data_IF_814626035418
#
_entry.id   IF_814626035418
#
_cell.length_a   1.000
_cell.length_b   1.000
_cell.length_c   1.000
_cell.angle_alpha   90.00
_cell.angle_beta   90.00
_cell.angle_gamma   90.00
#
_symmetry.space_group_name_H-M   'P 1'
#
loop_
_entity.id
_entity.type
_entity.pdbx_description
1 polymer ?
#
# COMPACT_ATOMS: atom_id res chain seq x y z
N UNK A 1 -6.93 9.48 -28.13
CA UNK A 1 -7.90 9.52 -29.74
C UNK A 1 -7.93 11.21 -30.05
N UNK A 2 -8.28 11.07 -31.42
CA UNK A 2 -8.23 12.84 -31.58
C UNK A 2 -9.69 13.68 -31.23
N UNK A 3 -9.05 14.75 -31.14
CA UNK A 3 -9.97 16.30 -30.54
C UNK A 3 -10.89 16.33 -31.53
N UNK A 4 -12.57 16.46 -31.07
CA UNK A 4 -13.12 16.93 -31.71
C UNK A 4 -13.81 18.05 -31.08
N UNK A 5 -14.34 18.94 -32.11
CA UNK A 5 -15.41 20.54 -31.80
C UNK A 5 -16.01 20.04 -32.35
N UNK A 6 -16.86 20.38 -30.86
CA UNK A 6 -18.74 20.06 -30.42
C UNK A 6 -19.09 21.17 -29.67
N UNK A 7 -20.39 22.07 -30.07
CA UNK A 7 -21.04 22.74 -29.71
C UNK A 7 -22.11 22.32 -29.23
N UNK A 8 -22.60 22.63 -27.75
CA UNK A 8 -23.66 22.37 -26.95
C UNK A 8 -23.86 23.00 -25.99
N UNK A 9 -25.57 23.39 -25.66
CA UNK A 9 -25.81 23.72 -24.85
C UNK A 9 -25.88 23.26 -23.63
N UNK A 10 -25.37 23.57 -21.85
CA UNK A 10 -24.57 23.15 -20.94
C UNK A 10 -24.80 24.39 -19.70
N UNK A 11 -25.08 23.16 -18.44
CA UNK A 11 -25.04 23.79 -17.58
C UNK A 11 -23.36 23.98 -17.39
N UNK A 12 -22.89 25.00 -16.53
CA UNK A 12 -22.16 25.35 -15.82
C UNK A 12 -21.47 25.52 -14.56
N UNK A 13 -20.65 24.84 -13.89
CA UNK A 13 -20.55 24.95 -12.32
C UNK A 13 -19.52 26.32 -12.43
N UNK A 14 -19.53 27.03 -11.64
CA UNK A 14 -18.58 28.89 -11.82
C UNK A 14 -17.14 28.37 -10.69
N UNK A 15 -16.71 27.50 -11.53
CA UNK A 15 -15.44 27.03 -10.50
C UNK A 15 -14.28 28.45 -10.66
N UNK A 16 -14.65 29.36 -11.63
CA UNK A 16 -14.23 30.15 -11.43
C UNK A 16 -14.31 31.35 -9.97
N UNK A 17 -15.25 31.08 -9.62
CA UNK A 17 -14.98 32.01 -8.11
C UNK A 17 -14.82 31.35 -6.81
N UNK A 18 -14.06 30.14 -7.33
CA UNK A 18 -13.03 29.65 -6.15
C UNK A 18 -11.83 29.69 -5.89
N UNK A 19 -10.82 30.49 -6.82
CA UNK A 19 -9.71 30.39 -6.92
C UNK A 19 -8.47 30.84 -5.79
N UNK A 20 -9.52 32.25 -5.22
CA UNK A 20 -9.13 32.73 -3.95
C UNK A 20 -9.13 31.71 -2.60
N UNK A 21 -10.61 31.19 -2.64
CA UNK A 21 -10.69 29.66 -1.53
C UNK A 21 -9.78 28.85 -1.33
N UNK A 22 -9.45 28.40 -3.20
CA UNK A 22 -8.74 27.23 -3.04
C UNK A 22 -7.58 27.59 -2.75
N UNK A 23 -6.43 28.52 -2.86
CA UNK A 23 -4.94 29.22 -2.66
C UNK A 23 -5.42 29.43 -1.33
N UNK A 24 -6.36 29.73 -0.39
CA UNK A 24 -5.92 29.91 0.75
C UNK A 24 -6.12 28.90 1.32
N UNK A 25 -6.93 27.31 0.98
CA UNK A 25 -7.12 26.30 1.30
C UNK A 25 -5.20 25.59 1.47
N UNK A 26 -4.59 25.70 0.43
CA UNK A 26 -3.48 25.38 0.12
C UNK A 26 -2.37 26.23 1.07
N UNK A 27 -2.75 26.77 1.56
CA UNK A 27 -1.90 27.45 2.23
C UNK A 27 -2.27 27.21 4.09
N UNK A 28 -3.29 27.01 4.55
CA UNK A 28 -3.87 26.69 5.38
C UNK A 28 -3.51 25.23 5.71
N UNK A 29 -3.15 24.23 4.85
CA UNK A 29 -3.48 23.00 4.85
C UNK A 29 -1.79 22.40 3.80
N UNK A 30 -0.97 22.78 4.79
CA UNK A 30 0.27 22.13 3.26
C UNK A 30 0.84 20.78 3.30
N UNK A 31 0.14 19.97 4.56
CA UNK A 31 -0.39 18.53 4.11
C UNK A 31 -1.47 18.45 3.18
N UNK A 32 -2.34 18.30 2.39
CA UNK A 32 -3.56 18.28 1.81
C UNK A 32 -3.16 17.50 0.52
N UNK A 33 -2.04 17.91 -0.03
CA UNK A 33 -1.67 16.93 -1.10
C UNK A 33 -0.09 16.71 -0.97
N UNK A 34 0.28 15.41 -1.48
CA UNK A 34 1.40 14.80 -1.47
C UNK A 34 1.49 13.83 -2.27
N UNK A 35 3.10 13.71 -3.39
CA UNK A 35 4.41 14.45 -2.68
C UNK A 35 3.73 16.08 -2.89
N UNK A 36 4.99 16.45 -2.42
CA UNK A 36 4.85 18.31 -2.77
C UNK A 36 5.71 19.10 -4.01
N UNK A 37 6.20 18.09 -5.02
CA UNK A 37 6.16 18.14 -6.53
C UNK A 37 4.48 18.27 -6.72
N UNK A 38 4.29 16.86 -6.54
CA UNK A 38 1.94 17.71 -7.00
C UNK A 38 1.76 18.76 -6.34
N UNK A 39 1.56 18.68 -5.48
CA UNK A 39 1.11 20.34 -4.41
C UNK A 39 1.31 21.24 -5.53
N UNK A 40 2.65 21.60 -5.75
CA UNK A 40 2.94 22.55 -6.19
C UNK A 40 2.23 22.43 -7.88
N UNK A 41 2.32 21.71 -8.31
CA UNK A 41 1.64 21.48 -10.04
C UNK A 41 0.04 22.31 -9.72
N UNK A 42 -0.74 21.51 -8.81
CA UNK A 42 -1.83 21.66 -8.42
C UNK A 42 -2.50 23.28 -8.24
N UNK A 43 -1.62 24.04 -7.39
CA UNK A 43 -1.53 25.25 -6.75
C UNK A 43 -1.05 25.98 -8.08
N UNK A 44 -0.11 25.44 -8.97
CA UNK A 44 0.25 26.49 -10.37
C UNK A 44 -0.75 26.38 -11.36
N UNK A 45 -1.23 25.62 -11.20
CA UNK A 45 -2.57 25.57 -12.29
C UNK A 45 -3.80 26.37 -11.21
N UNK A 46 -4.23 26.61 -10.06
CA UNK A 46 -5.60 27.33 -9.69
C UNK A 46 -4.23 28.92 -10.18
N UNK A 47 -3.34 29.48 -9.76
CA UNK A 47 -2.91 30.59 -9.83
C UNK A 47 -2.84 30.89 -11.48
N UNK A 48 -2.88 29.95 -12.41
CA UNK A 48 -3.37 30.37 -13.31
C UNK A 48 -4.28 30.91 -14.46
N UNK A 49 -5.41 30.84 -13.60
CA UNK A 49 -6.51 31.19 -13.66
C UNK A 49 -7.86 30.04 -13.86
N UNK A 50 -8.66 30.15 -13.24
CA UNK A 50 -9.59 28.85 -13.53
C UNK A 50 -11.04 29.65 -14.54
N UNK A 51 -11.42 28.90 -15.10
CA UNK A 51 -12.65 28.91 -15.57
C UNK A 51 -13.52 28.32 -15.43
N UNK A 52 -14.74 28.68 -15.67
CA UNK A 52 -16.16 27.31 -15.25
C UNK A 52 -16.08 26.14 -16.10
N UNK A 53 -16.58 25.27 -15.89
CA UNK A 53 -16.62 24.16 -16.18
C UNK A 53 -17.93 23.61 -16.47
N UNK A 54 -17.69 23.12 -17.64
CA UNK A 54 -19.04 22.16 -18.38
C UNK A 54 -19.62 21.10 -17.00
N UNK A 55 -20.61 21.04 -16.72
CA UNK A 55 -21.16 19.77 -15.78
C UNK A 55 -22.47 19.06 -16.65
N UNK A 56 -22.70 19.49 -16.96
CA UNK A 56 -23.60 18.60 -18.24
C UNK A 56 -23.21 18.30 -19.51
N UNK A 57 -24.13 17.15 -20.02
CA UNK A 57 -23.85 16.67 -21.80
C UNK A 57 -25.10 16.74 -22.48
N UNK A 58 -25.13 17.16 -23.76
CA UNK A 58 -26.84 16.69 -24.03
C UNK A 58 -26.31 16.02 -25.46
N UNK A 59 -24.91 15.57 -26.09
CA UNK A 59 -24.47 14.79 -27.08
C UNK A 59 -25.20 13.47 -26.50
N UNK A 60 -25.17 12.71 -24.78
CA UNK A 60 -25.14 11.47 -24.69
C UNK A 60 -26.68 11.13 -23.88
N UNK A 61 -26.98 10.26 -23.72
CA UNK A 61 -28.05 9.91 -22.89
C UNK A 61 -27.61 9.09 -21.75
N UNK A 62 -26.85 8.46 -22.01
CA UNK A 62 -25.94 7.63 -21.00
C UNK A 62 -25.42 8.28 -19.58
N UNK A 63 -26.03 8.71 -18.82
CA UNK A 63 -25.76 9.36 -17.30
C UNK A 63 -26.65 9.68 -16.04
N UNK A 64 -26.50 10.28 -15.14
CA UNK A 64 -27.46 10.80 -14.09
C UNK A 64 -28.07 12.27 -14.92
N UNK A 65 -29.70 11.76 -15.00
CA UNK A 65 -30.64 13.09 -15.33
C UNK A 65 -30.00 14.08 -14.30
N UNK A 66 -30.57 15.46 -15.21
CA UNK A 66 -30.65 17.06 -14.39
C UNK A 66 -31.94 17.09 -13.94
N UNK A 67 -32.03 17.14 -12.81
CA UNK A 67 -33.45 17.22 -11.91
C UNK A 67 -33.88 18.11 -12.50
N UNK A 68 -33.27 19.29 -12.53
CA UNK A 68 -34.44 20.67 -13.28
C UNK A 68 -34.24 20.78 -14.66
N UNK A 69 -33.50 19.96 -15.59
CA UNK A 69 -33.58 19.79 -16.97
C UNK A 69 -33.57 18.94 -18.08
N UNK A 70 -34.25 18.32 -18.11
CA UNK A 70 -34.85 17.05 -18.66
C UNK A 70 -34.17 16.74 -20.24
N UNK A 71 -33.35 16.28 -20.44
CA UNK A 71 -32.05 16.13 -21.85
C UNK A 71 -31.02 16.45 -21.49
N UNK A 72 -30.54 16.67 -20.03
CA UNK A 72 -29.12 16.91 -20.49
C UNK A 72 -29.12 15.80 -19.19
N UNK A 73 -27.68 15.21 -19.43
CA UNK A 73 -26.94 14.01 -18.23
C UNK A 73 -25.46 14.82 -17.22
N UNK A 74 -25.20 14.66 -16.50
CA UNK A 74 -24.26 15.57 -15.78
C UNK A 74 -22.90 14.67 -16.06
N UNK A 75 -21.90 15.43 -16.55
CA UNK A 75 -20.85 14.97 -17.03
C UNK A 75 -20.35 14.11 -16.13
N UNK A 76 -19.46 13.24 -16.38
CA UNK A 76 -18.83 11.92 -15.58
C UNK A 76 -17.51 12.03 -14.53
N UNK A 77 -17.15 13.06 -14.50
CA UNK A 77 -16.14 13.88 -13.27
C UNK A 77 -17.15 14.40 -12.44
N UNK A 78 -18.45 14.94 -12.88
CA UNK A 78 -19.08 15.78 -11.67
C UNK A 78 -19.86 15.04 -10.39
N UNK A 79 -20.33 13.55 -11.64
CA UNK A 79 -20.77 12.50 -10.64
C UNK A 79 -20.02 11.49 -10.30
N UNK A 80 -18.75 11.45 -10.75
CA UNK A 80 -17.82 10.47 -10.83
C UNK A 80 -17.42 10.63 -9.14
N UNK A 81 -16.60 12.14 -8.50
CA UNK A 81 -16.37 12.75 -7.68
C UNK A 81 -17.16 12.79 -6.29
N UNK A 82 -18.39 12.42 -6.65
CA UNK A 82 -19.68 11.97 -5.35
C UNK A 82 -19.58 10.74 -4.86
N UNK A 83 -19.20 9.96 -5.26
CA UNK A 83 -18.93 8.65 -4.79
C UNK A 83 -18.74 8.39 -3.20
N UNK A 84 -17.32 9.44 -3.24
CA UNK A 84 -16.39 9.50 -1.92
C UNK A 84 -17.53 9.76 -0.76
N UNK A 85 -18.42 10.34 -1.02
CA UNK A 85 -19.32 10.98 -0.08
C UNK A 85 -20.62 9.99 0.05
N UNK A 86 -21.18 9.37 -1.25
CA UNK A 86 -21.96 8.41 -1.20
C UNK A 86 -21.50 7.07 -0.73
N UNK A 87 -20.41 6.71 -0.92
CA UNK A 87 -19.82 5.41 0.28
C UNK A 87 -19.97 5.70 1.63
N UNK A 88 -20.30 6.85 1.77
CA UNK A 88 -20.40 7.09 3.54
C UNK A 88 -21.84 7.72 3.71
N UNK A 89 -22.93 7.29 2.97
CA UNK A 89 -24.29 7.71 2.98
C UNK A 89 -24.88 9.11 3.04
N UNK A 90 -23.56 10.24 2.04
CA UNK A 90 -24.15 11.19 2.12
C UNK A 90 -25.80 11.67 1.55
N UNK A 91 -26.78 12.58 1.94
CA UNK A 91 -27.72 12.34 1.73
C UNK A 91 -28.67 10.94 2.12
N UNK A 92 -28.47 10.22 2.60
CA UNK A 92 -29.04 8.92 2.57
C UNK A 92 -29.59 9.34 4.16
N UNK A 93 -30.49 8.28 4.62
CA UNK A 93 -30.59 7.75 6.46
C UNK A 93 -29.00 6.98 6.97
N UNK A 94 -28.57 6.65 6.32
CA UNK A 94 -27.49 6.10 6.99
C UNK A 94 -26.23 6.92 6.82
N UNK A 95 -26.31 8.35 6.74
CA UNK A 95 -25.36 9.63 6.98
C UNK A 95 -23.89 9.25 7.94
N UNK A 96 -22.97 8.73 7.52
CA UNK A 96 -21.69 8.86 8.21
C UNK A 96 -20.92 9.89 8.41
N UNK A 97 -21.13 10.85 7.34
CA UNK A 97 -20.19 11.94 6.99
C UNK A 97 -19.40 12.47 7.87
N UNK A 98 -19.97 13.07 8.73
CA UNK A 98 -19.52 13.57 9.61
C UNK A 98 -18.43 12.71 10.99
N UNK A 99 -18.42 11.27 10.83
CA UNK A 99 -17.51 10.48 11.33
C UNK A 99 -16.37 10.17 10.44
N UNK A 100 -16.46 10.28 9.07
CA UNK A 100 -15.29 9.42 8.46
C UNK A 100 -14.79 10.41 7.45
N UNK A 101 -15.40 11.52 6.60
CA UNK A 101 -15.18 12.37 6.15
C UNK A 101 -13.83 13.33 6.53
N UNK A 102 -13.61 13.45 7.87
CA UNK A 102 -12.90 14.49 8.16
C UNK A 102 -11.42 13.48 8.47
N UNK A 103 -11.48 12.03 8.27
CA UNK A 103 -10.56 11.34 8.46
C UNK A 103 -10.48 10.75 6.95
N UNK A 104 -11.25 11.00 5.75
CA UNK A 104 -10.63 10.24 4.69
C UNK A 104 -9.43 10.63 3.81
N UNK A 105 -8.94 9.58 3.20
CA UNK A 105 -7.83 9.99 2.11
C UNK A 105 -8.11 9.44 0.85
N UNK A 106 -7.72 10.30 -0.16
CA UNK A 106 -7.87 9.91 -1.34
C UNK A 106 -6.37 9.50 -2.07
N UNK A 107 -6.07 7.89 -2.58
CA UNK A 107 -5.15 7.51 -2.73
C UNK A 107 -5.46 7.73 -4.65
N UNK A 108 -4.57 8.54 -5.35
CA UNK A 108 -5.29 8.37 -6.85
C UNK A 108 -3.83 8.42 -7.72
N UNK A 109 -3.44 8.48 -9.21
CA UNK A 109 -3.33 8.38 -9.97
C UNK A 109 -2.85 9.90 -10.33
N UNK A 110 -1.27 10.25 -10.60
CA UNK A 110 -1.70 11.79 -11.31
C UNK A 110 -2.18 12.06 -12.19
N UNK A 111 -2.27 11.40 -13.49
CA UNK A 111 -3.40 11.97 -14.48
C UNK A 111 -4.60 12.61 -14.24
N UNK A 112 -4.93 12.21 -12.69
CA UNK A 112 -6.72 12.83 -12.64
C UNK A 112 -6.17 14.03 -11.67
N UNK A 113 -5.08 14.23 -11.32
CA UNK A 113 -5.05 15.74 -10.45
C UNK A 113 -5.71 16.87 -10.59
N UNK A 114 -6.06 17.27 -11.24
CA UNK A 114 -7.22 18.29 -11.58
C UNK A 114 -8.37 18.13 -11.17
N UNK A 115 -9.05 16.93 -11.37
CA UNK A 115 -10.17 16.96 -10.82
C UNK A 115 -10.04 16.81 -9.39
N UNK A 116 -9.23 15.88 -8.58
CA UNK A 116 -9.18 15.91 -6.85
C UNK A 116 -8.52 16.76 -6.26
N UNK A 117 -7.51 17.76 -7.15
CA UNK A 117 -7.12 19.03 -6.49
C UNK A 117 -7.78 20.16 -6.88
N UNK A 118 -8.74 20.22 -7.22
CA UNK A 118 -9.55 21.61 -7.94
C UNK A 118 -10.36 21.42 -8.11
N UNK A 119 -11.39 20.39 -8.93
CA UNK A 119 -12.66 20.74 -9.27
C UNK A 119 -13.04 19.94 -8.20
N UNK A 120 -12.77 18.85 -7.18
CA UNK A 120 -13.68 18.50 -6.37
C UNK A 120 -13.64 19.16 -4.87
N UNK A 121 -12.67 19.80 -4.32
CA UNK A 121 -12.25 20.92 -3.11
C UNK A 121 -13.19 21.77 -3.75
N UNK A 122 -13.09 22.82 -4.75
CA UNK A 122 -14.41 23.75 -5.05
C UNK A 122 -15.99 22.94 -4.91
N UNK A 123 -16.25 22.05 -5.54
CA UNK A 123 -17.65 21.03 -4.89
C UNK A 123 -17.99 21.42 -3.91
N UNK A 124 -16.42 20.56 -2.98
CA UNK A 124 -17.34 20.32 -1.43
C UNK A 124 -17.14 21.84 -0.88
N UNK A 125 -16.59 23.06 -1.24
CA UNK A 125 -16.57 24.33 -0.77
C UNK A 125 -18.03 24.90 -1.14
N UNK A 126 -18.69 24.51 -2.60
CA UNK A 126 -19.64 24.90 -2.88
C UNK A 126 -20.76 24.52 -2.39
N UNK A 127 -20.60 23.28 -1.92
CA UNK A 127 -21.70 22.27 -0.56
C UNK A 127 -21.96 22.79 0.68
N UNK A 128 -20.75 23.43 0.62
CA UNK A 128 -20.65 23.71 2.57
C UNK A 128 -20.16 22.75 3.13
N UNK A 129 -19.06 21.84 2.38
CA UNK A 129 -18.29 21.08 2.66
C UNK A 129 -16.97 20.87 3.34
N UNK A 130 -16.21 20.88 3.94
CA UNK A 130 -14.49 20.52 3.79
C UNK A 130 -14.09 19.99 2.95
N UNK A 131 -13.06 20.19 2.39
CA UNK A 131 -12.94 19.49 1.28
C UNK A 131 -11.62 17.96 1.67
N UNK A 132 -11.94 17.00 1.54
CA UNK A 132 -10.61 15.52 1.71
C UNK A 132 -9.82 15.81 2.59
N UNK A 133 -9.31 15.50 3.83
CA UNK A 133 -7.99 15.05 4.68
C UNK A 133 -6.70 15.48 4.33
N UNK A 134 -6.58 14.59 3.26
CA UNK A 134 -5.86 14.59 2.55
C UNK A 134 -5.48 13.93 0.98
N UNK A 135 -5.08 13.84 0.18
CA UNK A 135 -4.72 13.35 -1.15
C UNK A 135 -3.18 12.68 -1.88
N UNK A 136 -3.41 11.42 -1.72
CA UNK A 136 -2.01 11.19 -1.72
C UNK A 136 -2.13 10.59 -3.61
N UNK A 137 -1.29 10.84 -4.26
CA UNK A 137 -1.21 11.24 -5.48
C UNK A 137 0.33 10.05 -6.08
N UNK A 138 -0.12 9.10 -6.76
CA UNK A 138 1.25 7.91 -7.18
C UNK A 138 1.09 8.50 -8.69
N UNK A 139 2.54 7.68 -9.39
CA UNK A 139 3.14 8.29 -10.42
C UNK A 139 2.63 6.88 -11.53
N UNK A 140 3.15 6.58 -12.47
CA UNK A 140 2.27 4.76 -13.08
C UNK A 140 3.23 4.19 -13.36
N UNK A 141 2.50 3.26 -13.50
CA UNK A 141 3.80 1.97 -13.56
C UNK A 141 3.70 2.03 -15.24
N UNK A 142 5.19 1.89 -15.15
CA UNK A 142 5.91 1.82 -16.44
C UNK A 142 6.24 0.31 -17.18
N UNK A 143 6.06 0.07 -18.49
CA UNK A 143 7.01 -1.36 -18.67
C UNK A 143 7.68 -0.58 -20.20
N UNK A 144 8.88 -1.18 -19.89
CA UNK A 144 9.85 -0.41 -20.81
C UNK A 144 9.99 1.36 -21.20
N UNK A 145 10.02 2.03 -19.71
CA UNK A 145 9.72 3.22 -20.28
C UNK A 145 8.50 3.99 -20.48
N UNK A 146 7.70 2.75 -20.67
CA UNK A 146 5.92 3.56 -21.24
C UNK A 146 5.14 2.94 -20.75
N UNK A 147 4.03 3.85 -20.79
CA UNK A 147 2.92 3.82 -20.04
C UNK A 147 2.27 2.60 -20.82
N UNK A 148 1.70 1.74 -19.70
CA UNK A 148 0.97 0.46 -20.10
C UNK A 148 -0.42 0.98 -21.05
N UNK A 149 -0.82 0.15 -21.84
CA UNK A 149 -1.67 0.97 -22.85
C UNK A 149 -1.88 -0.25 -24.24
N UNK A 150 -3.13 0.00 -24.14
CA UNK A 150 -3.96 -1.82 -24.91
C UNK A 150 -3.10 -1.57 -26.95
N UNK A 151 -2.46 -0.21 -26.73
CA UNK A 151 -2.43 -0.29 -27.97
C UNK A 151 -0.28 -0.78 -28.39
N UNK A 152 0.25 -0.71 -27.08
CA UNK A 152 1.62 -1.39 -26.79
C UNK A 152 1.85 -2.75 -27.07
N UNK A 153 1.23 -3.43 -26.62
CA UNK A 153 0.64 -4.70 -27.09
C UNK A 153 0.81 -5.52 -28.36
N UNK A 154 0.27 -4.45 -29.17
CA UNK A 154 -0.39 -4.50 -30.51
C UNK A 154 1.44 -4.40 -31.41
N UNK A 155 2.58 -3.28 -31.14
CA UNK A 155 3.34 -3.15 -31.54
C UNK A 155 4.59 -3.84 -31.55
N UNK A 156 4.47 -5.32 -30.32
CA UNK A 156 5.62 -6.16 -30.44
C UNK A 156 6.62 -6.15 -29.18
N UNK A 157 6.35 -5.28 -27.95
CA UNK A 157 7.48 -5.17 -27.58
C UNK A 157 7.07 -6.04 -25.74
N UNK A 158 6.10 -5.54 -25.97
CA UNK A 158 5.12 -6.28 -24.19
C UNK A 158 4.05 -6.97 -24.65
N UNK A 159 3.37 -7.87 -24.32
CA UNK A 159 2.15 -8.29 -24.61
C UNK A 159 1.39 -7.84 -23.87
N UNK A 160 0.32 -7.51 -22.90
CA UNK A 160 -0.63 -6.99 -22.19
C UNK A 160 -0.67 -7.97 -21.11
N UNK A 161 -0.55 -9.16 -22.11
CA UNK A 161 -0.62 -10.76 -21.22
C UNK A 161 0.31 -11.01 -20.30
N UNK A 162 1.67 -10.60 -20.55
CA UNK A 162 2.91 -11.05 -20.13
C UNK A 162 2.66 -10.11 -18.69
N UNK A 163 2.10 -9.08 -18.57
CA UNK A 163 2.19 -8.31 -17.56
C UNK A 163 0.16 -8.16 -16.77
N UNK A 164 0.15 -9.20 -17.38
CA UNK A 164 -1.34 -9.46 -16.42
C UNK A 164 -1.47 -9.71 -15.47
N UNK A 165 -1.89 -9.41 -14.55
CA UNK A 165 -2.01 -9.54 -13.03
C UNK A 165 -2.23 -10.76 -12.54
N UNK A 166 -3.20 -11.40 -13.21
CA UNK A 166 -3.46 -12.59 -13.07
C UNK A 166 -2.45 -13.68 -13.58
N UNK A 167 -1.76 -13.83 -14.43
CA UNK A 167 -0.89 -14.17 -14.78
C UNK A 167 0.73 -14.05 -14.04
N UNK A 168 0.59 -12.90 -13.18
CA UNK A 168 2.07 -12.35 -12.20
C UNK A 168 1.34 -13.63 -11.20
N UNK A 169 0.27 -13.33 -10.75
CA UNK A 169 0.17 -13.96 -9.67
C UNK A 169 -0.26 -15.60 -9.68
N UNK A 170 -0.50 -16.39 -10.74
CA UNK A 170 -0.46 -17.66 -10.82
C UNK A 170 1.22 -17.97 -10.83
N UNK A 171 2.13 -17.06 -11.54
CA UNK A 171 3.43 -17.12 -11.40
C UNK A 171 4.20 -17.33 -10.29
N UNK A 172 4.32 -15.64 -9.58
CA UNK A 172 4.62 -15.44 -7.84
C UNK A 172 4.00 -15.33 -7.14
N UNK A 173 2.48 -15.65 -6.86
CA UNK A 173 1.62 -15.75 -6.18
C UNK A 173 1.20 -14.03 -5.51
N UNK A 174 0.26 -14.09 -5.06
CA UNK A 174 -0.65 -12.55 -4.79
C UNK A 174 0.21 -11.53 -3.69
N UNK A 175 0.54 -12.35 -2.31
CA UNK A 175 1.46 -11.56 -1.81
C UNK A 175 2.83 -11.44 -2.38
N UNK A 176 3.39 -11.79 -2.94
CA UNK A 176 4.51 -11.52 -3.93
C UNK A 176 4.77 -10.57 -4.72
N UNK A 177 3.69 -10.21 -4.99
CA UNK A 177 3.25 -9.63 -6.23
C UNK A 177 3.02 -7.82 -5.60
N UNK A 178 2.09 -7.98 -4.64
CA UNK A 178 1.88 -6.72 -3.92
C UNK A 178 2.90 -6.21 -3.38
N UNK A 179 3.84 -7.23 -2.78
CA UNK A 179 5.64 -6.61 -2.17
C UNK A 179 6.34 -6.03 -3.15
N UNK A 180 6.22 -6.53 -4.14
CA UNK A 180 7.16 -6.05 -5.20
C UNK A 180 6.66 -4.64 -5.82
N UNK A 181 5.38 -4.88 -5.95
CA UNK A 181 4.57 -3.19 -6.26
C UNK A 181 4.99 -2.38 -5.58
N UNK A 182 4.85 -2.47 -4.31
CA UNK A 182 4.95 -1.29 -2.92
C UNK A 182 6.11 -1.08 -2.84
N UNK A 183 6.85 -2.28 -2.97
CA UNK A 183 8.44 -1.95 -2.32
C UNK A 183 9.55 -1.62 -3.48
N UNK A 184 9.58 -1.55 -4.68
CA UNK A 184 10.24 -1.00 -5.99
C UNK A 184 9.84 0.07 -6.52
N UNK A 185 8.67 0.51 -6.08
CA UNK A 185 8.36 1.83 -6.44
C UNK A 185 8.12 2.77 -4.72
N UNK A 186 9.36 3.86 -4.65
CA UNK A 186 8.58 4.76 -4.04
C UNK A 186 7.14 5.53 -4.34
N UNK A 187 6.30 5.80 -3.84
CA UNK A 187 4.90 6.11 -3.73
C UNK A 187 4.82 7.72 -4.39
N UNK A 188 4.29 8.00 -5.05
CA UNK A 188 4.63 9.13 -6.20
C UNK A 188 5.27 9.83 -7.16
N UNK A 189 6.49 8.89 -7.68
CA UNK A 189 7.16 8.23 -8.41
C UNK A 189 6.69 7.58 -9.62
N UNK A 190 6.91 7.65 -11.35
CA UNK A 190 6.92 6.82 -11.88
C UNK A 190 7.72 5.58 -11.50
N UNK A 191 7.14 4.26 -11.75
CA UNK A 191 7.79 2.97 -11.42
C UNK A 191 8.35 2.12 -12.69
N UNK A 192 8.66 1.57 -12.86
CA UNK A 192 9.05 0.48 -13.94
C UNK A 192 9.11 -0.54 -13.36
N UNK A 193 8.10 -1.55 -13.98
CA UNK A 193 7.84 -3.04 -13.77
C UNK A 193 8.73 -3.86 -15.17
N UNK A 194 9.09 -4.87 -14.68
CA UNK A 194 10.01 -5.89 -15.46
C UNK A 194 9.74 -7.25 -14.77
N UNK A 195 9.82 -8.46 -15.29
CA UNK A 195 9.74 -9.59 -15.11
C UNK A 195 10.97 -9.86 -14.23
N UNK A 196 12.17 -9.61 -14.43
CA UNK A 196 13.55 -9.97 -14.74
C UNK A 196 13.30 -9.16 -12.94
N UNK A 197 13.06 -7.79 -12.37
CA UNK A 197 12.93 -6.93 -11.06
C UNK A 197 11.80 -8.21 -10.48
N UNK A 198 10.75 -8.46 -10.30
CA UNK A 198 9.95 -9.23 -9.56
C UNK A 198 10.58 -10.06 -9.53
N UNK A 199 11.15 -11.22 -10.53
CA UNK A 199 12.05 -12.18 -9.91
C UNK A 199 12.84 -12.36 -8.78
N UNK A 200 14.27 -11.16 -9.17
CA UNK A 200 15.02 -10.48 -8.30
C UNK A 200 15.07 -10.56 -6.92
N UNK A 201 13.32 -9.95 -6.60
CA UNK A 201 13.23 -9.60 -5.50
C UNK A 201 12.18 -10.39 -4.75
N UNK A 202 12.03 -11.20 -5.44
CA UNK A 202 10.67 -12.68 -5.03
C UNK A 202 12.18 -13.73 -4.60
N UNK A 203 13.18 -13.54 -5.65
CA UNK A 203 14.16 -14.44 -4.83
C UNK A 203 15.26 -14.20 -3.48
N UNK A 204 15.80 -13.11 -3.91
CA UNK A 204 16.40 -12.19 -2.82
C UNK A 204 15.87 -12.30 -1.37
N UNK A 205 14.52 -11.12 -1.62
CA UNK A 205 13.97 -10.78 -0.62
C UNK A 205 13.02 -11.90 0.24
N UNK A 206 12.40 -12.63 -0.62
CA UNK A 206 11.18 -13.13 -0.03
C UNK A 206 11.91 -14.47 0.37
N UNK A 207 12.53 -15.18 -0.81
CA UNK A 207 12.64 -16.97 -0.75
C UNK A 207 14.20 -16.94 -0.04
N UNK A 208 15.39 -16.04 0.06
CA UNK A 208 16.34 -16.28 0.94
C UNK A 208 16.60 -15.50 1.81
N UNK A 209 15.96 -14.42 2.17
CA UNK A 209 15.78 -13.44 3.02
C UNK A 209 14.75 -14.28 4.24
N UNK A 210 13.19 -13.94 4.15
CA UNK A 210 12.60 -14.59 4.88
C UNK A 210 12.18 -15.61 4.98
N UNK A 211 11.63 -16.05 3.57
CA UNK A 211 11.16 -17.90 3.70
C UNK A 211 12.08 -18.43 4.37
N UNK A 212 13.69 -18.39 4.22
CA UNK A 212 14.53 -18.92 4.48
C UNK A 212 14.70 -18.81 6.12
N UNK A 213 14.58 -17.64 6.45
CA UNK A 213 14.74 -17.15 7.87
C UNK A 213 13.70 -18.58 8.84
N UNK A 214 12.12 -17.96 8.18
CA UNK A 214 11.12 -18.97 8.80
C UNK A 214 11.75 -20.54 9.01
N UNK A 215 12.26 -20.85 7.95
CA UNK A 215 12.41 -22.29 7.84
C UNK A 215 13.97 -22.99 8.40
N UNK A 216 14.80 -22.17 8.40
CA UNK A 216 15.88 -22.16 9.67
C UNK A 216 15.24 -22.46 10.72
N UNK A 217 14.33 -21.73 11.21
CA UNK A 217 14.35 -21.30 12.53
C UNK A 217 12.75 -22.46 12.90
N UNK A 218 11.98 -22.68 12.57
CA UNK A 218 11.29 -23.67 12.65
C UNK A 218 11.81 -25.05 12.89
N UNK A 219 12.60 -25.43 11.74
CA UNK A 219 13.21 -26.76 11.48
C UNK A 219 14.10 -26.44 13.19
N UNK A 220 15.09 -25.48 13.25
CA UNK A 220 15.63 -26.24 14.83
C UNK A 220 14.74 -26.36 15.65
N UNK A 221 13.74 -25.29 15.99
CA UNK A 221 12.96 -25.32 17.02
C UNK A 221 12.38 -26.78 17.08
N UNK A 222 11.39 -27.43 16.24
CA UNK A 222 11.11 -28.58 16.39
C UNK A 222 11.95 -29.70 16.09
N UNK A 223 13.33 -29.83 15.88
CA UNK A 223 14.11 -30.92 15.93
C UNK A 223 15.03 -30.21 17.61
N UNK A 224 14.99 -29.75 18.62
CA UNK A 224 16.03 -29.26 19.52
C UNK A 224 15.20 -28.62 20.66
N UNK A 225 14.14 -28.15 20.39
CA UNK A 225 13.35 -27.29 21.46
C UNK A 225 12.34 -27.74 21.75
N UNK A 226 11.60 -27.13 23.21
CA UNK A 226 9.93 -26.68 23.08
C UNK A 226 9.43 -25.72 22.65
N UNK A 227 8.79 -25.49 21.64
CA UNK A 227 8.57 -24.35 21.07
C UNK A 227 7.36 -23.53 22.59
N UNK A 228 7.07 -24.03 23.04
CA UNK A 228 5.83 -23.82 23.67
C UNK A 228 6.33 -23.51 25.69
N UNK A 229 7.82 -23.75 25.58
CA UNK A 229 8.04 -23.32 27.04
C UNK A 229 9.53 -21.86 26.67
N UNK A 230 9.52 -21.80 25.13
CA UNK A 230 10.34 -20.53 24.52
C UNK A 230 9.88 -19.06 25.49
N UNK A 231 11.22 -18.71 26.02
CA UNK A 231 10.77 -17.30 26.55
C UNK A 231 11.77 -16.43 25.44
N UNK A 232 11.63 -15.19 24.79
CA UNK A 232 12.44 -14.51 24.35
C UNK A 232 12.91 -13.71 25.56
N UNK A 233 14.31 -13.12 25.38
CA UNK A 233 15.49 -12.42 26.12
C UNK A 233 15.20 -10.74 26.21
N UNK A 234 14.95 -10.48 27.40
CA UNK A 234 15.05 -8.77 27.60
C UNK A 234 16.08 -8.06 27.01
N UNK A 235 17.32 -8.62 26.91
CA UNK A 235 18.87 -8.50 26.91
C UNK A 235 19.09 -8.40 25.53
N UNK A 236 18.50 -9.57 24.75
CA UNK A 236 18.52 -9.97 23.11
C UNK A 236 18.75 -8.80 22.03
N UNK A 237 20.15 -8.64 21.69
CA UNK A 237 20.70 -8.33 20.86
C UNK A 237 19.75 -7.71 19.25
N UNK A 238 18.81 -8.28 19.46
CA UNK A 238 17.26 -8.03 18.14
C UNK A 238 16.57 -7.15 18.83
N UNK A 239 16.54 -6.84 20.33
CA UNK A 239 15.59 -5.68 21.08
C UNK A 239 15.49 -4.70 19.92
N UNK A 240 16.98 -3.82 20.16
CA UNK A 240 17.18 -2.61 19.51
C UNK A 240 16.88 -2.56 17.84
N UNK A 241 16.86 -3.70 17.17
CA UNK A 241 17.06 -3.66 16.14
C UNK A 241 15.28 -3.88 15.59
N UNK A 242 14.55 -4.29 16.35
CA UNK A 242 13.26 -4.54 16.11
C UNK A 242 12.73 -3.06 16.72
N UNK A 243 13.08 -2.68 17.77
CA UNK A 243 11.99 -1.23 18.20
C UNK A 243 11.98 -0.20 17.19
N UNK A 244 13.60 -0.19 16.43
CA UNK A 244 14.21 0.63 15.12
C UNK A 244 13.01 0.35 14.32
N UNK A 245 12.85 -0.82 14.00
CA UNK A 245 12.32 -1.20 12.57
C UNK A 245 10.60 -0.81 12.61
N UNK A 246 10.36 -1.28 14.16
CA UNK A 246 8.67 -0.92 14.33
C UNK A 246 8.59 0.68 14.37
N UNK A 247 9.31 1.73 15.39
CA UNK A 247 9.56 3.11 14.85
C UNK A 247 9.38 3.73 13.55
N UNK A 248 10.50 2.77 12.77
CA UNK A 248 10.57 3.53 11.03
C UNK A 248 9.04 3.19 10.42
N UNK A 249 8.79 1.92 10.53
CA UNK A 249 7.45 1.64 9.55
C UNK A 249 6.58 2.29 10.31
N UNK A 250 6.07 2.29 11.18
CA UNK A 250 5.25 3.52 11.67
C UNK A 250 5.39 4.56 11.31
N UNK A 251 6.26 5.55 11.09
CA UNK A 251 6.33 6.45 10.70
C UNK A 251 6.24 6.93 9.04
N UNK A 252 7.18 5.65 8.44
CA UNK A 252 6.63 5.64 7.00
C UNK A 252 5.18 5.25 6.55
N UNK A 253 4.66 4.47 7.46
CA UNK A 253 3.16 4.11 6.90
C UNK A 253 2.15 5.37 7.06
N UNK A 254 2.59 6.21 8.51
CA UNK A 254 1.78 7.34 8.60
C UNK A 254 1.93 8.43 7.49
N UNK A 255 2.84 8.24 6.36
CA UNK A 255 3.30 9.61 5.69
C UNK A 255 3.24 8.74 4.13
N UNK A 256 2.38 7.50 4.15
CA UNK A 256 2.09 6.89 2.44
C UNK A 256 3.18 6.77 2.07
N UNK A 257 4.54 5.92 2.99
CA UNK A 257 5.93 5.56 2.15
C UNK A 257 6.06 4.22 2.35
N UNK A 258 5.24 3.34 2.17
CA UNK A 258 5.01 2.19 2.22
C UNK A 258 6.51 1.05 1.83
N UNK A 259 7.12 1.79 0.78
CA UNK A 259 8.59 1.40 0.56
C UNK A 259 9.77 1.19 1.49
N UNK A 260 9.69 2.33 2.18
CA UNK A 260 10.48 2.40 3.60
C UNK A 260 10.02 1.90 4.60
N UNK A 261 8.62 1.49 4.59
CA UNK A 261 8.19 0.92 5.92
C UNK A 261 8.79 -0.55 5.93
N UNK A 262 8.83 -0.77 4.32
CA UNK A 262 9.31 -2.45 4.24
C UNK A 262 10.69 -2.43 4.36
N UNK A 263 11.13 -1.52 3.74
CA UNK A 263 13.01 -1.42 4.20
C UNK A 263 13.34 -1.74 5.24
N UNK A 264 12.31 -1.03 6.46
CA UNK A 264 12.92 -0.79 7.96
C UNK A 264 12.81 -2.21 8.09
N UNK A 265 11.55 -3.20 7.62
CA UNK A 265 10.98 -4.28 8.32
C UNK A 265 12.73 -5.53 7.47
N UNK A 266 12.64 -4.99 6.64
CA UNK A 266 14.06 -5.79 5.53
C UNK A 266 14.76 -5.59 6.28
N UNK A 267 15.96 -4.46 6.85
CA UNK A 267 16.67 -4.67 7.68
C UNK A 267 16.36 -5.11 8.78
N UNK A 268 15.38 -5.41 9.52
CA UNK A 268 15.56 -6.14 10.52
C UNK A 268 15.68 -7.44 10.30
N UNK A 269 14.96 -8.16 9.60
CA UNK A 269 15.26 -9.41 8.64
C UNK A 269 16.27 -9.95 8.90
N UNK A 270 17.17 -9.00 7.89
CA UNK A 270 18.87 -9.13 7.95
C UNK A 270 19.45 -9.00 9.38
N UNK A 271 19.25 -8.22 10.07
CA UNK A 271 19.65 -8.41 11.81
C UNK A 271 19.56 -9.54 12.03
N UNK A 272 18.05 -10.17 12.25
CA UNK A 272 17.85 -11.88 12.52
C UNK A 272 18.81 -12.67 12.21
N UNK A 273 18.63 -12.72 10.74
CA UNK A 273 19.47 -13.28 10.03
C UNK A 273 21.46 -13.52 10.25
N UNK A 274 21.51 -12.53 10.60
CA UNK A 274 22.79 -12.46 10.77
C UNK A 274 22.86 -12.33 11.97
N UNK A 275 22.50 -12.23 13.45
CA UNK A 275 22.05 -12.76 14.72
C UNK A 275 22.00 -14.56 14.98
N UNK A 276 21.19 -15.12 14.23
CA UNK A 276 21.36 -16.49 14.11
C UNK A 276 22.76 -17.21 12.98
N UNK A 277 23.43 -16.48 12.18
CA UNK A 277 25.20 -16.51 11.87
C UNK A 277 26.09 -16.76 12.65
N UNK A 278 25.86 -15.25 13.69
CA UNK A 278 26.88 -15.47 14.44
C UNK A 278 26.74 -16.48 15.65
N UNK A 279 25.66 -16.81 16.13
CA UNK A 279 24.84 -17.37 17.10
C UNK A 279 25.53 -19.04 17.14
N UNK A 280 25.04 -19.21 15.52
CA UNK A 280 24.92 -20.89 14.35
C UNK A 280 24.42 -21.97 15.59
N UNK A 281 23.12 -21.92 15.99
CA UNK A 281 22.09 -22.34 16.63
C UNK A 281 22.16 -24.50 15.92
N UNK A 282 22.30 -24.12 14.77
CA UNK A 282 22.55 -25.31 14.10
C UNK A 282 23.70 -26.29 14.81
N UNK A 283 24.46 -25.61 15.03
CA UNK A 283 26.06 -26.27 15.78
C UNK A 283 25.99 -26.72 17.61
N UNK A 284 24.66 -25.44 17.90
CA UNK A 284 24.49 -25.93 19.25
C UNK A 284 23.90 -27.56 19.41
N UNK A 285 23.51 -27.90 21.02
CA UNK A 285 23.12 -29.02 21.52
C UNK A 285 22.05 -28.47 22.06
N UNK A 286 20.97 -29.62 21.97
CA UNK A 286 19.52 -29.14 22.93
C UNK A 286 20.33 -28.51 24.57
N UNK A 287 19.52 -27.15 24.97
CA UNK A 287 19.29 -26.54 26.18
C UNK A 287 18.90 -25.44 26.54
N UNK A 288 19.26 -25.01 27.31
CA UNK A 288 19.05 -23.62 27.57
C UNK A 288 19.73 -21.94 26.54
N UNK A 289 20.84 -22.46 26.36
CA UNK A 289 21.19 -21.96 25.35
C UNK A 289 20.61 -21.27 24.30
N UNK A 290 20.65 -22.45 23.37
CA UNK A 290 20.07 -22.90 22.29
C UNK A 290 18.59 -22.29 22.22
N UNK A 291 17.31 -22.76 23.30
CA UNK A 291 16.20 -22.40 23.75
C UNK A 291 15.98 -20.84 23.64
N UNK A 292 17.54 -20.30 24.27
CA UNK A 292 17.27 -18.37 24.73
C UNK A 292 17.43 -18.15 22.87
N UNK A 293 18.38 -18.81 22.09
CA UNK A 293 18.78 -18.25 20.70
C UNK A 293 17.29 -18.21 19.54
N UNK A 294 16.86 -19.46 20.02
CA UNK A 294 15.52 -19.48 18.90
C UNK A 294 14.39 -18.93 19.56
N UNK A 295 14.07 -18.81 20.88
CA UNK A 295 13.45 -17.54 21.40
C UNK A 295 13.28 -16.52 20.44
N UNK A 296 14.68 -16.02 20.59
CA UNK A 296 14.63 -14.19 20.35
C UNK A 296 14.33 -14.62 19.12
N UNK A 297 14.69 -15.24 18.02
CA UNK A 297 14.27 -15.39 16.60
C UNK A 297 12.94 -16.22 16.74
N UNK A 298 12.02 -16.17 16.69
CA UNK A 298 10.74 -16.48 17.39
C UNK A 298 10.00 -15.61 17.55
N UNK A 299 10.53 -14.54 18.14
CA UNK A 299 10.23 -13.24 18.60
C UNK A 299 10.19 -12.41 18.02
N UNK A 300 11.42 -11.98 16.70
CA UNK A 300 11.73 -11.56 15.69
C UNK A 300 10.94 -11.59 14.22
N UNK A 301 10.85 -13.43 14.36
CA UNK A 301 9.51 -13.34 13.22
C UNK A 301 8.36 -12.92 13.67
N UNK A 302 7.72 -13.11 14.96
CA UNK A 302 6.56 -12.95 15.39
C UNK A 302 5.99 -11.01 14.70
N UNK A 303 7.29 -10.17 14.69
CA UNK A 303 6.96 -9.10 14.69
C UNK A 303 7.15 -8.37 13.29
N UNK A 304 8.04 -9.56 12.80
CA UNK A 304 8.06 -9.51 11.57
C UNK A 304 6.51 -9.68 10.57
N UNK A 305 6.11 -10.48 10.97
CA UNK A 305 4.85 -11.04 10.61
C UNK A 305 3.49 -9.77 9.97
N UNK A 306 3.58 -9.43 12.05
CA UNK A 306 2.84 -7.88 11.82
C UNK A 306 3.47 -6.55 11.06
N UNK A 307 4.51 -6.34 10.89
CA UNK A 307 5.03 -5.64 9.88
C UNK A 307 5.00 -5.43 8.80
N UNK A 308 4.90 -7.02 7.57
CA UNK A 308 4.46 -7.45 6.76
C UNK A 308 3.20 -7.32 6.17
N UNK A 309 2.32 -7.52 7.39
CA UNK A 309 0.86 -7.90 6.85
C UNK A 309 -0.13 -6.87 6.34
N UNK A 310 -0.01 -5.87 6.14
CA UNK A 310 -0.82 -4.90 5.25
C UNK A 310 -0.49 -5.03 3.96
N UNK A 311 0.80 -5.76 3.68
CA UNK A 311 1.44 -6.03 2.04
C UNK A 311 0.93 -7.03 1.97
N UNK A 312 1.51 -8.65 2.79
CA UNK A 312 1.67 -9.36 2.38
C UNK A 312 0.73 -10.47 4.09
N UNK A 313 -0.59 -10.53 3.61
CA UNK A 313 -1.55 -10.70 4.58
C UNK A 313 -1.31 -12.14 4.79
N UNK A 314 -1.47 -12.98 3.39
CA UNK A 314 -1.80 -14.43 3.65
C UNK A 314 -0.43 -15.04 3.66
N UNK A 315 1.06 -14.55 3.62
CA UNK A 315 2.24 -15.09 4.20
C UNK A 315 2.55 -14.81 5.71
N UNK A 316 1.76 -13.36 5.93
CA UNK A 316 2.00 -13.11 7.58
C UNK A 316 0.88 -14.34 8.34
N UNK A 317 -0.46 -14.65 7.82
CA UNK A 317 -1.04 -15.73 8.32
C UNK A 317 -0.48 -16.08 8.51
N UNK A 318 0.54 -17.00 7.63
CA UNK A 318 0.54 -18.93 7.23
C UNK A 318 1.69 -19.09 8.13
N UNK A 319 2.45 -17.76 8.22
CA UNK A 319 4.22 -18.15 9.29
C UNK A 319 3.35 -17.86 10.56
N UNK A 320 2.48 -17.02 11.10
CA UNK A 320 1.63 -16.48 12.22
C UNK A 320 1.00 -18.05 12.57
N UNK A 321 0.56 -19.17 11.90
CA UNK A 321 -0.48 -20.62 12.43
C UNK A 321 0.92 -21.47 12.29
N UNK A 322 1.99 -21.62 11.44
CA UNK A 322 3.41 -22.32 11.80
C UNK A 322 4.19 -22.28 13.03
N UNK A 323 3.91 -20.91 13.74
CA UNK A 323 4.49 -20.58 14.98
C UNK A 323 3.31 -20.80 15.82
N UNK A 324 2.11 -21.12 15.11
CA UNK A 324 1.33 -21.98 16.36
C UNK A 324 0.99 -20.49 17.39
N UNK A 325 0.60 -19.02 17.13
CA UNK A 325 0.35 -17.94 17.99
C UNK A 325 -1.07 -17.90 17.67
N UNK A 326 -1.62 -17.45 19.37
CA UNK A 326 -2.64 -17.07 19.24
C UNK A 326 -3.49 -15.65 18.37
N UNK A 327 -4.91 -15.47 17.77
CA UNK A 327 -4.81 -14.57 16.88
C UNK A 327 -4.73 -14.35 15.75
N UNK A 328 -4.82 -13.22 15.15
CA UNK A 328 -4.07 -12.54 13.71
C UNK A 328 -3.14 -11.61 13.88
N UNK A 329 -2.05 -11.71 12.92
CA UNK A 329 -0.88 -10.73 13.12
C UNK A 329 -1.43 -9.48 12.68
N UNK A 330 -2.85 -9.55 11.74
CA UNK A 330 -3.56 -7.83 11.01
C UNK A 330 -4.70 -8.07 11.95
N UNK A 331 -5.28 -8.49 12.77
CA UNK A 331 -6.18 -8.16 13.74
C UNK A 331 -6.21 -7.73 15.41
N UNK A 332 -4.80 -7.02 15.30
CA UNK A 332 -4.04 -6.57 16.52
C UNK A 332 -4.00 -5.26 16.69
N UNK A 333 -4.17 -4.69 18.08
CA UNK A 333 -4.03 -2.91 18.46
C UNK A 333 -2.37 -3.34 18.13
N UNK A 334 -1.75 -2.12 17.42
CA UNK A 334 -0.11 -2.39 17.09
C UNK A 334 0.37 -1.81 18.28
N UNK A 335 -0.39 -1.57 19.45
CA UNK A 335 0.54 -0.79 20.72
C UNK A 335 0.93 -1.90 21.76
N UNK A 336 -0.06 -3.05 21.68
CA UNK A 336 0.18 -4.17 22.42
C UNK A 336 0.32 -5.49 21.53
N UNK A 337 0.83 -5.37 20.19
CA UNK A 337 1.21 -6.22 19.64
C UNK A 337 2.90 -6.34 18.91
N UNK A 338 2.86 -5.30 18.60
CA UNK A 338 4.81 -4.26 17.89
C UNK A 338 5.04 -4.23 19.09
N UNK A 339 5.58 -5.03 20.15
CA UNK A 339 6.44 -4.83 21.75
C UNK A 339 7.12 -6.30 21.66
N UNK A 340 8.35 -6.18 22.15
CA UNK A 340 9.12 -7.56 21.85
C UNK A 340 8.99 -8.41 23.30
N UNK A 341 9.18 -9.66 23.21
CA UNK A 341 8.80 -10.46 24.67
C UNK A 341 7.50 -11.34 24.75
N UNK A 342 6.56 -10.96 23.41
CA UNK A 342 4.96 -11.21 23.66
C UNK A 342 5.21 -13.19 22.73
N UNK A 343 6.52 -13.77 22.26
CA UNK A 343 5.91 -14.52 21.49
C UNK A 343 5.63 -15.52 22.80
N UNK A 344 4.59 -16.08 22.50
CA UNK A 344 4.05 -17.54 22.89
C UNK A 344 3.23 -18.45 22.24
N UNK A 345 3.74 -19.52 22.14
CA UNK A 345 3.40 -20.77 21.18
C UNK A 345 2.29 -21.43 22.02
N UNK A 346 1.10 -21.62 21.34
CA UNK A 346 0.24 -22.63 21.99
C UNK A 346 0.68 -24.15 21.35
N UNK A 347 1.34 -24.46 20.99
CA UNK A 347 1.60 -25.84 20.27
C UNK A 347 3.05 -25.96 19.85
N UNK A 348 3.45 -27.31 19.48
CA UNK A 348 4.77 -27.04 18.95
C UNK A 348 4.92 -26.32 17.65
N UNK A 349 5.46 -26.15 16.82
CA UNK A 349 5.70 -25.21 15.66
C UNK A 349 5.27 -26.01 14.63
N UNK A 350 5.16 -26.03 13.54
CA UNK A 350 4.67 -26.49 12.36
C UNK A 350 5.74 -25.95 11.47
N UNK A 351 6.65 -27.54 10.71
CA UNK A 351 7.80 -27.48 9.64
C UNK A 351 6.42 -27.57 8.47
N UNK A 352 6.69 -26.40 7.79
CA UNK A 352 5.70 -26.69 6.25
C UNK A 352 6.94 -26.57 4.80
N UNK A 353 6.20 -27.04 3.64
CA UNK A 353 6.73 -26.41 2.27
C UNK A 353 7.50 -25.43 2.74
N UNK A 354 8.14 -24.86 1.63
CA UNK A 354 8.89 -23.28 1.24
C UNK A 354 8.15 -22.56 1.03
N UNK A 355 7.94 -21.46 1.92
CA UNK A 355 7.19 -20.34 1.70
C UNK A 355 6.74 -19.38 0.43
N UNK A 356 8.17 -19.33 -0.34
CA UNK A 356 8.62 -19.27 -1.33
C UNK A 356 9.50 -20.03 -2.21
N UNK A 357 9.21 -21.29 -3.12
CA UNK A 357 9.41 -21.93 -3.88
C UNK A 357 10.32 -20.98 -4.67
N UNK A 358 11.54 -21.21 -4.79
CA UNK A 358 12.45 -20.40 -5.85
C UNK A 358 12.08 -20.50 -7.10
N UNK A 359 11.79 -19.29 -7.74
CA UNK A 359 11.53 -19.16 -9.20
C UNK A 359 12.71 -19.33 -9.99
N UNK A 360 13.23 -20.17 -10.85
CA UNK A 360 14.40 -20.27 -11.76
C UNK A 360 14.49 -19.13 -12.98
N UNK A 361 15.25 -18.22 -12.70
CA UNK A 361 15.14 -17.28 -14.26
C UNK A 361 15.49 -18.31 -15.37
N UNK A 362 14.05 -18.29 -16.13
CA UNK A 362 14.27 -18.93 -17.72
C UNK A 362 15.34 -18.21 -17.87
N UNK A 363 15.64 -18.89 -19.11
CA UNK A 363 16.55 -18.50 -20.48
C UNK A 363 15.99 -17.80 -21.63
#
# INVERSE_FOLDING_TARGET
RELTEMQEENWFFRLSAFEDRLLEYYERHPGFVTPETKRNEAVSFVKSGLRDISITRTSIDWGIEVPWDPGHVFYVWYDALINYLTAIGYGREDDEVAEWWPSSHHLIGKEIIRFHCVWWPAMCMAAGLEPVSHVQIHGWLLVGGQKLSKTMAAEGGVRLTDISPVMLTDEFGVDPLRYYLVRETALGNDGEFSHEGITARYNTDLANNLGNLVARVTTIVAAKCDATTLVPRDDSELVAPAREAVDQARVAWARFAPSQALEATWSFIGATNAFLERQAPWKMEPGESLDAVMADALEAIRLVCILISPVMPRVAEEIWRRLRLAGSPSAAPEEEYLVWGRYRALEAVEKGEPLFPRIRSGE
#
